data_IF_791355950418
#
_entry.id   IF_791355950418
#
_cell.length_a   1.000
_cell.length_b   1.000
_cell.length_c   1.000
_cell.angle_alpha   90.00
_cell.angle_beta   90.00
_cell.angle_gamma   90.00
#
_symmetry.space_group_name_H-M   'P 1'
#
loop_
_entity.id
_entity.type
_entity.pdbx_description
1 polymer ?
#
# COMPACT_ATOMS: atom_id res chain seq x y z
N UNK A 1 -6.23 22.02 -11.52
CA UNK A 1 -4.92 22.22 -12.83
C UNK A 1 -3.72 21.58 -12.64
N UNK A 2 -3.18 21.69 -11.29
CA UNK A 2 -1.91 21.38 -10.82
C UNK A 2 -2.19 19.42 -10.63
N UNK A 3 -3.29 19.34 -9.84
CA UNK A 3 -2.77 17.77 -9.46
C UNK A 3 -3.04 16.70 -10.86
N UNK A 4 -4.01 17.56 -11.51
CA UNK A 4 -3.89 16.91 -12.84
C UNK A 4 -2.18 16.29 -13.88
N UNK A 5 -1.74 17.87 -14.05
CA UNK A 5 -0.32 17.95 -14.39
C UNK A 5 0.34 16.67 -13.72
N UNK A 6 0.44 16.73 -12.16
CA UNK A 6 1.39 15.63 -11.41
C UNK A 6 0.71 13.82 -11.75
N UNK A 7 -0.81 14.16 -11.77
CA UNK A 7 -1.53 12.70 -12.41
C UNK A 7 -0.87 12.09 -13.84
N UNK A 8 -0.28 13.29 -14.58
CA UNK A 8 -0.12 13.01 -16.13
C UNK A 8 1.52 12.87 -16.41
N UNK A 9 2.28 13.67 -15.22
CA UNK A 9 3.38 13.29 -14.92
C UNK A 9 3.70 11.67 -14.00
N UNK A 10 2.77 11.49 -13.42
CA UNK A 10 3.19 9.87 -12.43
C UNK A 10 2.91 8.89 -14.06
N UNK A 11 1.69 9.44 -14.60
CA UNK A 11 1.90 8.30 -15.88
C UNK A 11 2.77 7.88 -17.24
N UNK A 12 2.99 9.21 -17.34
CA UNK A 12 4.33 9.20 -18.31
C UNK A 12 5.84 8.74 -17.67
N UNK A 13 6.16 8.86 -16.03
CA UNK A 13 7.45 8.42 -15.74
C UNK A 13 6.82 7.20 -15.80
N UNK A 14 6.23 6.04 -14.92
CA UNK A 14 5.43 4.94 -15.30
C UNK A 14 5.74 4.59 -16.64
N UNK A 15 5.14 4.47 -17.65
CA UNK A 15 5.27 4.67 -18.96
C UNK A 15 6.91 4.44 -19.35
N UNK A 16 7.99 5.64 -18.99
CA UNK A 16 9.60 5.55 -19.42
C UNK A 16 9.95 4.63 -18.61
N UNK A 17 9.73 4.29 -17.44
CA UNK A 17 10.04 3.25 -17.00
C UNK A 17 9.95 1.52 -17.16
N UNK A 18 8.84 1.67 -17.73
CA UNK A 18 8.50 0.49 -18.38
C UNK A 18 9.26 0.14 -19.89
N UNK A 19 9.29 1.20 -20.55
CA UNK A 19 9.74 1.82 -21.81
C UNK A 19 11.75 1.42 -21.50
N UNK A 20 12.09 1.47 -20.40
CA UNK A 20 13.69 1.54 -19.85
C UNK A 20 13.80 -0.01 -19.40
N UNK A 21 12.46 -0.47 -19.53
CA UNK A 21 13.11 -2.50 -18.96
C UNK A 21 12.74 -2.47 -17.27
N UNK A 22 12.31 -1.42 -16.61
CA UNK A 22 11.53 -1.37 -15.13
C UNK A 22 10.19 -2.16 -14.95
N UNK A 23 9.74 -3.28 -14.05
CA UNK A 23 8.91 -4.00 -14.12
C UNK A 23 8.04 -3.09 -12.86
N UNK A 24 6.80 -3.65 -12.70
CA UNK A 24 5.68 -3.12 -11.80
C UNK A 24 6.63 -3.78 -10.39
N UNK A 25 6.97 -3.01 -9.26
CA UNK A 25 7.03 -3.11 -7.83
C UNK A 25 6.05 -2.27 -6.91
N UNK A 26 5.26 -3.41 -6.28
CA UNK A 26 4.25 -3.49 -5.10
C UNK A 26 4.82 -2.86 -4.03
N UNK A 27 5.94 -3.29 -3.88
CA UNK A 27 6.81 -2.78 -2.32
C UNK A 27 6.98 -1.48 -2.07
N UNK A 28 7.00 -0.96 -3.50
CA UNK A 28 7.99 0.81 -3.44
C UNK A 28 6.87 1.67 -2.55
N UNK A 29 5.71 1.40 -2.26
CA UNK A 29 4.75 1.99 -1.65
C UNK A 29 5.19 2.22 -0.10
N UNK A 30 5.62 1.02 0.36
CA UNK A 30 5.93 0.59 1.48
C UNK A 30 6.97 1.12 2.26
N UNK A 31 8.11 1.96 1.12
CA UNK A 31 9.33 2.04 1.56
C UNK A 31 9.59 3.38 2.33
N UNK A 32 8.50 3.97 2.76
CA UNK A 32 8.81 5.03 3.61
C UNK A 32 8.08 4.86 4.51
N UNK A 33 8.60 6.14 5.37
CA UNK A 33 8.10 6.26 6.96
C UNK A 33 6.39 6.83 6.80
N UNK A 34 5.62 6.15 7.36
CA UNK A 34 4.40 7.18 7.33
C UNK A 34 4.12 8.17 7.96
N UNK A 35 5.15 8.82 8.92
CA UNK A 35 5.04 10.32 9.20
C UNK A 35 5.77 10.93 8.23
N UNK A 36 7.10 10.84 7.54
CA UNK A 36 7.83 10.86 6.47
C UNK A 36 6.41 11.62 5.00
N UNK A 37 5.80 10.77 4.44
CA UNK A 37 4.49 11.02 3.49
C UNK A 37 3.61 12.44 3.78
N UNK A 38 4.05 13.29 5.22
CA UNK A 38 3.02 14.21 5.81
C UNK A 38 4.47 15.14 6.08
N UNK A 39 5.31 14.99 5.74
CA UNK A 39 6.08 16.05 5.64
C UNK A 39 6.70 16.92 4.34
N UNK A 40 6.36 18.37 3.92
CA UNK A 40 6.36 18.40 3.18
C UNK A 40 8.36 18.69 2.50
N UNK A 41 9.15 18.53 3.55
CA UNK A 41 10.92 18.65 2.44
C UNK A 41 10.94 17.28 2.77
N UNK A 42 10.04 16.45 2.93
CA UNK A 42 10.63 14.85 2.61
C UNK A 42 10.29 14.74 1.26
N UNK A 43 8.93 14.61 1.18
CA UNK A 43 7.65 14.54 -0.51
C UNK A 43 8.34 14.72 -1.43
N UNK A 44 8.83 16.66 -1.25
CA UNK A 44 9.11 17.26 -2.10
C UNK A 44 11.16 16.71 -2.83
N UNK A 45 11.35 16.57 -2.19
CA UNK A 45 12.92 15.67 -2.04
C UNK A 45 12.74 14.51 -2.53
N UNK A 46 11.81 13.23 -2.07
CA UNK A 46 11.95 11.63 -2.18
C UNK A 46 10.77 11.27 -2.82
N UNK A 47 9.42 11.76 -3.13
CA UNK A 47 8.13 12.03 -3.61
C UNK A 47 7.55 10.62 -2.59
N UNK A 48 6.74 9.95 -2.75
CA UNK A 48 5.69 9.35 -1.72
C UNK A 48 6.03 7.89 -1.98
N UNK A 49 7.03 7.28 -2.61
CA UNK A 49 7.04 5.70 -2.78
C UNK A 49 9.26 5.36 -3.45
N UNK A 50 9.77 4.32 -3.04
CA UNK A 50 10.96 4.39 -3.80
C UNK A 50 10.94 4.04 -5.11
N UNK A 51 9.84 3.83 -5.70
CA UNK A 51 10.22 3.89 -7.55
C UNK A 51 8.44 4.46 -7.95
N UNK A 52 8.97 5.10 -9.14
CA UNK A 52 6.99 5.43 -10.07
C UNK A 52 6.93 3.88 -10.37
N UNK A 53 7.34 2.88 -10.53
CA UNK A 53 6.35 1.53 -10.65
C UNK A 53 5.48 0.91 -9.44
N UNK A 54 5.73 1.60 -8.53
CA UNK A 54 4.60 1.23 -7.55
C UNK A 54 2.85 1.48 -8.08
N UNK A 55 2.90 2.01 -9.22
CA UNK A 55 1.75 2.52 -9.46
C UNK A 55 1.47 4.07 -9.68
N UNK A 56 0.05 4.38 -10.06
CA UNK A 56 -0.62 5.52 -9.33
C UNK A 56 -0.77 6.03 -7.82
N UNK A 57 0.19 6.58 -7.21
CA UNK A 57 0.28 6.54 -5.64
C UNK A 57 -0.32 8.09 -5.38
N UNK A 58 -1.55 8.11 -4.50
CA UNK A 58 -2.21 9.62 -3.86
C UNK A 58 -2.10 9.37 -3.28
N UNK A 59 -1.15 10.32 -1.94
CA UNK A 59 -1.00 10.97 -0.61
C UNK A 59 -2.27 10.69 -0.32
N UNK A 60 -3.40 10.26 -0.13
CA UNK A 60 -4.46 9.84 1.36
C UNK A 60 -4.23 9.86 2.76
N UNK A 61 -2.96 9.90 2.87
CA UNK A 61 -2.30 10.38 4.29
C UNK A 61 -2.24 11.81 5.01
N UNK A 62 -2.42 12.46 3.80
CA UNK A 62 -1.91 13.98 4.18
C UNK A 62 -3.21 14.88 4.28
N UNK A 63 -3.09 15.68 5.78
CA UNK A 63 -4.00 16.49 6.09
C UNK A 63 -3.80 17.63 4.96
N UNK A 64 -5.29 18.72 5.22
CA UNK A 64 -5.25 19.89 4.41
C UNK A 64 -4.37 20.91 5.13
N UNK A 65 -3.86 20.71 6.33
CA UNK A 65 -2.68 21.96 6.30
C UNK A 65 -1.47 20.99 6.06
N UNK A 66 -1.38 20.04 5.40
CA UNK A 66 -0.10 19.06 5.49
C UNK A 66 0.17 19.93 3.60
N UNK A 67 -0.94 19.83 3.50
CA UNK A 67 -1.24 19.99 1.78
C UNK A 67 -0.72 21.20 1.68
N UNK A 68 -1.56 22.72 2.26
CA UNK A 68 -1.40 24.03 2.62
C UNK A 68 0.04 23.83 2.47
N UNK A 69 0.96 22.97 3.12
CA UNK A 69 2.39 23.25 3.79
C UNK A 69 3.53 23.11 2.79
N UNK A 70 2.87 22.41 1.35
CA UNK A 70 3.38 21.69 0.11
C UNK A 70 3.45 20.35 0.54
N UNK A 71 2.86 19.75 0.94
CA UNK A 71 2.98 18.22 0.87
C UNK A 71 2.47 17.68 -0.28
N UNK A 72 3.71 17.20 -1.30
CA UNK A 72 3.32 16.00 -2.34
C UNK A 72 2.22 15.38 -2.40
N UNK A 73 1.11 15.26 -3.23
CA UNK A 73 -0.17 14.57 -3.72
C UNK A 73 0.45 13.45 -4.29
N UNK A 74 0.79 13.40 -5.29
CA UNK A 74 0.81 12.22 -6.06
C UNK A 74 2.29 11.65 -6.79
N UNK A 75 2.73 10.61 -6.51
CA UNK A 75 4.27 10.13 -6.80
C UNK A 75 4.60 9.81 -8.42
N UNK A 76 5.75 11.53 -8.68
CA UNK A 76 5.97 11.78 -10.20
C UNK A 76 7.48 11.88 -10.04
N UNK A 77 8.24 11.35 -8.57
CA UNK A 77 9.67 11.42 -8.91
C UNK A 77 10.22 9.98 -8.82
N UNK A 78 10.73 9.71 -9.94
CA UNK A 78 11.69 8.22 -9.81
C UNK A 78 12.23 8.27 -8.43
N UNK A 79 12.55 7.29 -7.18
CA UNK A 79 12.77 7.15 -6.35
C UNK A 79 14.43 5.74 -6.36
N UNK A 80 15.10 6.46 -5.28
CA UNK A 80 16.00 5.64 -5.21
C UNK A 80 16.60 3.57 -5.66
N UNK A 81 14.96 3.31 -5.70
CA UNK A 81 15.12 1.76 -6.26
C UNK A 81 15.17 2.08 -7.96
N UNK A 82 14.48 3.24 -8.45
CA UNK A 82 14.68 3.78 -10.11
C UNK A 82 16.28 3.89 -10.50
N UNK A 83 16.59 4.32 -9.68
CA UNK A 83 18.37 4.72 -9.70
C UNK A 83 19.23 3.47 -9.66
N UNK A 84 18.98 2.73 -8.95
CA UNK A 84 19.62 1.14 -9.04
C UNK A 84 19.22 0.70 -10.06
N UNK A 85 17.98 0.25 -10.74
CA UNK A 85 17.66 -0.06 -11.79
C UNK A 85 18.36 0.28 -13.09
N UNK A 86 18.60 1.48 -13.17
CA UNK A 86 19.31 2.29 -14.31
C UNK A 86 20.65 2.30 -14.08
N UNK A 87 21.49 2.40 -12.98
CA UNK A 87 21.72 2.07 -13.13
C UNK A 87 23.09 1.11 -13.58
N UNK A 88 21.89 -0.56 -12.93
CA UNK A 88 21.91 -2.20 -13.09
C UNK A 88 22.21 -2.17 -14.93
N UNK A 89 21.14 -1.40 -15.20
CA UNK A 89 20.82 -2.21 -16.97
C UNK A 89 21.42 -1.30 -17.06
N UNK A 90 22.41 0.03 -17.47
CA UNK A 90 22.16 0.88 -18.62
C UNK A 90 23.58 1.38 -18.26
N UNK A 91 24.34 1.75 -16.77
CA UNK A 91 25.76 2.03 -16.53
C UNK A 91 26.79 1.02 -17.16
N UNK A 92 28.16 1.32 -18.19
CA UNK A 92 29.08 0.56 -18.65
C UNK A 92 30.14 0.12 -17.51
N UNK A 93 30.59 -0.88 -17.75
CA UNK A 93 31.13 -1.57 -16.80
C UNK A 93 32.81 -2.10 -17.37
N UNK A 94 33.51 -1.51 -17.01
CA UNK A 94 35.02 -2.01 -18.04
C UNK A 94 35.33 -2.93 -17.35
N UNK A 95 34.90 -4.18 -17.41
CA UNK A 95 35.41 -5.60 -17.19
C UNK A 95 36.24 -6.25 -17.63
N UNK A 96 37.43 -7.01 -17.17
CA UNK A 96 38.01 -7.76 -18.22
C UNK A 96 37.79 -9.09 -18.30
N UNK A 97 36.40 -9.41 -17.78
CA UNK A 97 36.03 -10.52 -17.88
C UNK A 97 34.13 -10.48 -17.38
N UNK A 98 33.29 -11.71 -18.05
CA UNK A 98 31.88 -11.68 -17.31
C UNK A 98 31.69 -12.27 -16.16
N UNK A 99 32.74 -12.21 -15.22
CA UNK A 99 33.31 -12.87 -13.99
C UNK A 99 33.21 -11.52 -13.14
N UNK A 100 34.31 -10.97 -13.75
CA UNK A 100 34.03 -9.40 -13.10
C UNK A 100 33.37 -8.64 -13.14
N UNK A 101 32.68 -8.61 -14.35
CA UNK A 101 31.01 -7.97 -14.45
C UNK A 101 30.35 -8.08 -14.17
N UNK A 102 30.18 -9.72 -13.18
CA UNK A 102 28.92 -9.87 -12.56
C UNK A 102 29.10 -9.91 -11.23
N UNK A 103 30.62 -9.55 -10.72
CA UNK A 103 30.47 -9.46 -9.43
C UNK A 103 30.58 -7.89 -9.12
N UNK A 104 30.83 -7.31 -10.12
CA UNK A 104 30.28 -5.17 -9.93
C UNK A 104 28.83 -5.20 -10.02
N UNK A 105 27.84 -6.33 -10.42
CA UNK A 105 26.65 -6.12 -10.93
C UNK A 105 25.82 -6.61 -9.49
N UNK A 106 26.43 -7.94 -8.84
CA UNK A 106 26.30 -8.34 -7.79
C UNK A 106 26.50 -7.25 -6.36
N UNK A 107 27.57 -6.51 -6.39
CA UNK A 107 27.97 -5.55 -5.41
C UNK A 107 27.21 -4.50 -5.15
N UNK A 108 26.54 -4.28 -6.61
CA UNK A 108 26.03 -2.98 -6.49
C UNK A 108 24.19 -3.26 -5.33
N UNK A 109 23.92 -4.62 -5.86
CA UNK A 109 22.66 -5.06 -5.62
C UNK A 109 22.68 -5.71 -3.84
N UNK A 110 24.05 -5.69 -3.30
CA UNK A 110 24.40 -5.97 -1.94
C UNK A 110 24.18 -5.02 -1.34
N UNK A 111 25.10 -3.73 -1.58
CA UNK A 111 25.08 -2.69 -1.18
C UNK A 111 23.90 -2.06 0.02
N UNK A 112 22.92 -2.54 -1.35
CA UNK A 112 21.25 -2.32 -0.57
C UNK A 112 20.15 -3.21 0.02
N UNK A 113 21.53 -4.82 0.20
CA UNK A 113 20.75 -5.73 0.57
C UNK A 113 19.96 -5.51 2.47
N UNK A 114 18.43 -5.65 2.05
CA UNK A 114 17.71 -5.64 3.49
C UNK A 114 17.40 -3.84 3.80
N UNK A 115 17.74 -3.17 2.50
CA UNK A 115 17.18 -1.07 3.01
C UNK A 115 15.50 -1.68 2.45
N UNK A 116 14.89 -1.47 2.92
CA UNK A 116 13.73 -0.90 2.10
C UNK A 116 13.15 0.04 0.93
N UNK A 117 14.27 0.75 0.97
CA UNK A 117 14.15 1.83 -0.04
C UNK A 117 14.43 1.68 -1.57
N UNK A 118 15.36 0.28 -1.26
CA UNK A 118 15.78 -0.85 -2.69
C UNK A 118 15.02 -2.19 -2.67
N UNK A 119 14.07 -2.33 -2.30
CA UNK A 119 13.51 -3.36 -2.23
C UNK A 119 12.35 -3.90 -3.06
N UNK A 120 12.56 -5.18 -3.54
CA UNK A 120 11.09 -5.56 -4.96
C UNK A 120 10.39 -6.77 -4.66
N UNK A 121 9.64 -6.16 -3.98
CA UNK A 121 8.41 -6.43 -4.32
C UNK A 121 7.62 -6.79 -5.21
N UNK A 122 7.40 -8.15 -6.08
CA UNK A 122 6.72 -8.92 -7.12
C UNK A 122 5.81 -9.08 -6.63
N UNK A 123 4.44 -9.21 -7.62
CA UNK A 123 3.11 -10.26 -7.47
C UNK A 123 3.69 -11.40 -7.41
N UNK A 124 3.33 -12.16 -6.12
CA UNK A 124 3.50 -13.90 -6.03
C UNK A 124 2.41 -13.85 -6.27
N UNK A 125 1.62 -14.80 -7.05
CA UNK A 125 -0.10 -15.17 -7.66
C UNK A 125 -0.44 -15.90 -6.56
N UNK A 126 -0.05 -16.81 -5.45
CA UNK A 126 -0.99 -18.00 -4.49
C UNK A 126 -0.95 -18.10 -2.96
N UNK A 127 0.21 -17.34 -2.96
CA UNK A 127 0.39 -16.94 -1.54
C UNK A 127 0.98 -16.12 -1.27
N UNK A 128 0.40 -14.78 -0.88
CA UNK A 128 0.45 -13.32 -0.67
C UNK A 128 0.72 -13.41 0.42
N UNK A 129 1.31 -13.90 1.44
CA UNK A 129 1.99 -13.47 2.94
C UNK A 129 2.89 -12.29 3.27
N UNK A 130 3.20 -12.02 1.89
CA UNK A 130 4.16 -10.44 2.23
C UNK A 130 2.82 -8.98 2.53
N UNK A 131 3.09 -8.53 3.58
CA UNK A 131 2.07 -7.42 3.97
C UNK A 131 2.24 -6.30 2.57
N UNK A 132 3.71 -6.08 2.10
CA UNK A 132 4.33 -4.97 1.50
C UNK A 132 3.71 -5.12 -0.05
N UNK A 133 3.34 -6.85 -0.46
CA UNK A 133 2.50 -6.74 -1.78
C UNK A 133 0.86 -6.15 -1.59
N UNK A 134 0.93 -5.16 -1.03
CA UNK A 134 -0.68 -4.78 -1.07
C UNK A 134 -0.88 -3.62 -2.11
N UNK A 135 -1.51 -3.80 -2.89
CA UNK A 135 -2.02 -2.74 -3.81
C UNK A 135 -3.03 -1.64 -3.14
N UNK A 136 -2.59 -0.17 -2.71
CA UNK A 136 -3.83 0.53 -1.86
C UNK A 136 -2.94 0.71 -0.86
N UNK A 137 -1.26 -0.35 -0.39
CA UNK A 137 -0.88 0.48 0.65
C UNK A 137 0.01 1.64 0.56
N UNK A 138 0.20 2.68 1.78
CA UNK A 138 0.94 4.12 1.44
C UNK A 138 1.59 3.62 2.99
N UNK A 139 3.24 4.14 2.82
CA UNK A 139 3.50 4.14 3.74
C UNK A 139 4.09 2.61 4.43
N UNK A 140 5.44 2.54 5.54
CA UNK A 140 5.91 1.36 6.35
C UNK A 140 4.99 0.81 7.08
N UNK A 141 3.62 1.52 7.46
CA UNK A 141 2.79 0.65 8.94
C UNK A 141 1.45 1.35 7.95
N UNK A 142 0.65 0.19 7.78
CA UNK A 142 -0.39 -0.24 7.34
C UNK A 142 -1.64 0.54 8.66
N UNK A 143 -1.33 -0.21 9.65
CA UNK A 143 -2.16 0.56 10.55
C UNK A 143 -2.16 2.27 10.89
N UNK A 144 -1.15 2.75 10.70
CA UNK A 144 -0.99 4.22 10.88
C UNK A 144 -1.37 4.69 9.68
N UNK A 145 -1.06 4.39 9.20
CA UNK A 145 -1.44 5.11 7.61
C UNK A 145 -2.84 4.87 7.16
N UNK A 146 -3.34 3.72 7.88
CA UNK A 146 -5.31 3.47 8.16
C UNK A 146 -5.57 4.64 8.86
N UNK A 147 -5.01 5.14 9.86
CA UNK A 147 -5.76 5.51 11.18
C UNK A 147 -5.47 7.11 10.47
N UNK A 148 -4.75 7.62 9.81
CA UNK A 148 -4.41 8.60 9.20
C UNK A 148 -5.12 9.44 7.96
N UNK A 149 -5.43 7.74 7.25
CA UNK A 149 -6.69 8.23 6.27
C UNK A 149 -7.88 7.97 6.39
N UNK A 150 -8.12 7.43 7.57
CA UNK A 150 -9.95 7.46 7.37
C UNK A 150 -10.07 8.66 7.35
N UNK A 151 -9.98 9.90 8.08
CA UNK A 151 -10.77 10.93 8.80
C UNK A 151 -11.13 11.29 7.16
N UNK A 152 -9.96 11.02 6.42
CA UNK A 152 -10.11 12.12 4.88
C UNK A 152 -10.70 11.30 4.32
N UNK A 153 -11.29 10.09 4.11
CA UNK A 153 -12.10 9.42 3.41
C UNK A 153 -13.75 9.42 4.39
N UNK A 154 -13.86 9.56 5.08
CA UNK A 154 -14.97 10.28 6.11
C UNK A 154 -15.34 11.73 5.70
N UNK A 155 -14.43 12.69 5.82
CA UNK A 155 -14.82 13.68 4.78
C UNK A 155 -14.97 13.86 4.09
N UNK A 156 -14.75 12.98 2.85
CA UNK A 156 -15.32 12.60 1.50
C UNK A 156 -16.38 12.39 1.38
N UNK A 157 -16.97 10.89 2.00
CA UNK A 157 -18.39 10.29 1.86
C UNK A 157 -19.61 11.66 2.32
N UNK A 158 -18.86 12.36 3.23
CA UNK A 158 -19.55 13.70 4.27
C UNK A 158 -20.43 14.47 3.13
N UNK A 159 -19.36 14.85 2.31
CA UNK A 159 -19.13 15.98 1.19
C UNK A 159 -19.07 15.82 0.01
N UNK A 160 -19.11 15.00 -0.80
CA UNK A 160 -19.29 13.83 -2.13
C UNK A 160 -20.34 15.16 -2.88
N UNK A 161 -21.57 14.51 -2.03
CA UNK A 161 -22.42 15.08 -3.06
C UNK A 161 -23.01 16.87 -3.32
N UNK A 162 -22.00 17.51 -2.74
CA UNK A 162 -22.31 18.77 -2.52
C UNK A 162 -21.04 19.74 -3.20
N UNK A 163 -19.95 18.34 -3.17
CA UNK A 163 -18.96 19.33 -3.86
C UNK A 163 -19.21 19.08 -5.42
N UNK A 164 -19.93 18.35 -5.83
CA UNK A 164 -20.36 18.56 -7.47
C UNK A 164 -21.56 18.69 -7.66
N UNK A 165 -22.57 19.22 -6.92
CA UNK A 165 -23.91 19.57 -7.01
C UNK A 165 -23.99 20.36 -7.71
N UNK A 166 -22.80 21.83 -8.50
CA UNK A 166 -23.27 22.63 -9.82
C UNK A 166 -22.85 22.19 -10.82
N UNK A 167 -22.45 21.21 -11.10
CA UNK A 167 -21.67 20.77 -12.56
C UNK A 167 -22.24 19.38 -12.53
N UNK A 168 -22.39 18.27 -11.78
CA UNK A 168 -22.96 17.08 -12.29
C UNK A 168 -24.58 16.49 -12.45
N UNK A 169 -24.58 17.19 -13.61
CA UNK A 169 -26.44 17.32 -13.66
C UNK A 169 -27.12 15.66 -14.08
N UNK A 170 -26.06 15.00 -14.50
CA UNK A 170 -26.25 13.45 -14.31
C UNK A 170 -26.19 12.61 -13.40
N UNK A 171 -25.70 13.22 -12.27
CA UNK A 171 -24.59 12.31 -10.99
C UNK A 171 -23.86 11.53 -11.43
N UNK A 172 -22.93 11.28 -12.69
CA UNK A 172 -22.25 10.99 -13.25
C UNK A 172 -21.12 10.52 -12.55
N UNK A 173 -20.25 12.27 -12.01
CA UNK A 173 -18.88 12.47 -10.91
C UNK A 173 -19.47 12.16 -9.79
N UNK A 174 -21.05 12.49 -9.13
CA UNK A 174 -20.69 11.65 -7.70
C UNK A 174 -20.70 10.48 -7.55
N UNK A 175 -21.43 9.59 -8.33
CA UNK A 175 -21.06 7.84 -8.52
C UNK A 175 -19.82 7.52 -8.57
N UNK A 176 -19.03 7.94 -9.39
CA UNK A 176 -17.52 7.87 -9.48
C UNK A 176 -17.33 7.88 -8.01
N UNK A 177 -17.24 9.88 -7.69
CA UNK A 177 -16.58 9.66 -6.30
C UNK A 177 -16.88 8.70 -5.09
N UNK A 178 -17.96 8.53 -4.80
CA UNK A 178 -18.39 7.45 -4.10
C UNK A 178 -18.19 6.40 -4.04
N UNK A 179 -17.86 5.24 -5.48
CA UNK A 179 -17.16 4.89 -5.91
C UNK A 179 -15.45 4.68 -5.47
N UNK A 180 -15.02 5.09 -5.73
CA UNK A 180 -13.81 5.55 -5.61
C UNK A 180 -13.35 5.70 -4.00
N UNK A 181 -14.35 6.43 -3.07
CA UNK A 181 -13.50 6.29 -1.87
C UNK A 181 -13.54 5.07 -1.05
N UNK A 182 -15.06 4.21 -1.87
CA UNK A 182 -15.08 3.19 -1.25
C UNK A 182 -14.40 1.79 -1.54
N UNK A 183 -13.39 1.79 -2.95
CA UNK A 183 -12.90 1.41 -3.23
C UNK A 183 -11.21 1.54 -2.68
N UNK A 184 -11.19 2.61 -1.87
CA UNK A 184 -9.90 3.06 -1.73
C UNK A 184 -10.08 2.75 -0.05
N UNK A 185 -11.32 2.67 0.76
CA UNK A 185 -11.29 2.25 1.55
C UNK A 185 -11.22 0.56 1.66
N UNK A 186 -12.06 -0.23 0.69
CA UNK A 186 -11.49 -1.74 0.66
C UNK A 186 -10.22 -2.24 0.65
N UNK A 187 -9.23 -1.10 0.01
CA UNK A 187 -7.89 -1.39 -0.40
C UNK A 187 -7.11 -1.16 0.83
N UNK A 188 -7.42 -0.46 1.43
CA UNK A 188 -6.86 0.27 2.51
C UNK A 188 -6.96 -1.18 4.30
N UNK A 189 -8.00 -1.37 4.33
CA UNK A 189 -8.82 -2.65 4.65
C UNK A 189 -7.75 -3.78 4.58
N UNK A 190 -7.82 -4.38 2.84
CA UNK A 190 -7.29 -5.15 2.47
C UNK A 190 -5.38 -5.44 2.91
N UNK A 191 -4.69 -4.36 3.14
CA UNK A 191 -3.60 -3.69 3.30
C UNK A 191 -3.26 -4.05 5.01
N UNK A 192 -4.16 -3.87 5.88
CA UNK A 192 -4.41 -4.05 7.63
C UNK A 192 -4.50 -5.46 7.49
N UNK A 193 -5.70 -6.10 6.77
CA UNK A 193 -5.73 -7.41 7.21
C UNK A 193 -4.20 -8.78 6.57
N UNK A 194 -3.50 -7.77 5.98
CA UNK A 194 -2.65 -9.18 5.21
C UNK A 194 -1.69 -8.88 6.37
N UNK A 195 -1.15 -7.88 7.39
CA UNK A 195 -0.33 -8.07 8.69
C UNK A 195 -1.10 -9.76 9.21
N UNK A 196 -2.23 -10.24 9.43
CA UNK A 196 -3.06 -11.49 9.97
C UNK A 196 -2.22 -12.11 9.25
N UNK A 197 -1.36 -13.15 9.96
CA UNK A 197 -0.67 -14.53 9.08
C UNK A 197 0.84 -14.50 8.21
N UNK A 198 1.17 -12.92 8.54
CA UNK A 198 1.93 -12.12 7.33
C UNK A 198 3.33 -12.35 7.72
N UNK A 199 4.21 -12.17 6.72
CA UNK A 199 5.34 -12.95 6.35
C UNK A 199 6.15 -12.39 5.61
N UNK A 200 7.21 -11.12 5.74
CA UNK A 200 8.12 -10.72 4.90
C UNK A 200 8.86 -11.53 4.41
N UNK A 201 8.65 -11.47 2.98
CA UNK A 201 10.14 -12.40 2.04
C UNK A 201 11.22 -11.42 1.55
N UNK A 202 12.53 -11.74 2.20
CA UNK A 202 13.40 -10.82 1.68
C UNK A 202 14.33 -11.28 1.02
N UNK A 203 14.71 -10.66 -0.26
CA UNK A 203 15.93 -11.15 -1.26
C UNK A 203 16.77 -11.26 -0.87
N UNK A 204 17.62 -12.33 -0.28
CA UNK A 204 18.61 -12.85 0.30
C UNK A 204 19.60 -13.36 -0.94
N UNK A 205 21.07 -13.02 -0.71
CA UNK A 205 21.86 -13.97 -1.06
C UNK A 205 22.63 -15.09 0.06
N UNK A 206 23.16 -16.18 -0.37
CA UNK A 206 24.04 -16.78 0.38
C UNK A 206 24.97 -15.44 1.58
N UNK A 207 25.28 -15.81 2.90
CA UNK A 207 26.43 -14.82 3.62
C UNK A 207 25.50 -13.11 4.17
N UNK A 208 24.27 -12.98 3.90
CA UNK A 208 23.57 -11.95 4.20
C UNK A 208 23.22 -11.97 5.39
N UNK A 209 23.33 -10.66 6.20
CA UNK A 209 22.93 -10.98 7.52
C UNK A 209 21.27 -11.04 7.64
N UNK A 210 20.71 -10.36 7.09
CA UNK A 210 19.27 -10.79 7.51
C UNK A 210 18.78 -11.85 6.99
N UNK A 211 17.31 -12.50 7.91
CA UNK A 211 16.42 -13.58 7.41
C UNK A 211 16.07 -13.70 5.91
N UNK A 212 15.88 -14.68 5.40
CA UNK A 212 15.00 -14.89 4.29
C UNK A 212 13.93 -14.39 4.58
N UNK A 213 13.05 -14.81 5.50
CA UNK A 213 11.61 -14.98 6.20
C UNK A 213 11.82 -14.16 7.54
N UNK A 214 10.63 -13.53 7.60
CA UNK A 214 10.60 -12.93 9.28
C UNK A 214 8.94 -12.61 9.24
N UNK A 215 8.27 -12.91 10.33
CA UNK A 215 6.46 -13.10 10.81
C UNK A 215 7.00 -11.23 10.92
N UNK A 216 5.34 -10.65 10.50
CA UNK A 216 4.96 -9.63 11.00
C UNK A 216 4.39 -9.91 12.54
N UNK A 217 5.17 -8.59 13.32
CA UNK A 217 4.81 -8.91 14.68
C UNK A 217 3.76 -9.34 15.51
N UNK A 218 3.73 -10.11 16.68
CA UNK A 218 2.23 -10.54 16.60
C UNK A 218 1.38 -9.82 17.28
N UNK A 219 1.49 -8.66 18.43
CA UNK A 219 0.90 -7.06 18.51
C UNK A 219 0.32 -7.00 17.30
N UNK A 220 1.08 -6.57 16.97
CA UNK A 220 0.75 -5.89 15.33
C UNK A 220 -0.77 -6.75 14.06
N UNK A 221 -0.39 -7.82 14.55
CA UNK A 221 -1.18 -8.71 13.77
C UNK A 221 -2.80 -8.96 14.70
N UNK A 222 -2.42 -9.34 16.02
CA UNK A 222 -3.40 -8.90 17.20
C UNK A 222 -4.44 -7.35 17.16
N UNK A 223 -3.34 -6.20 16.45
CA UNK A 223 -4.02 -4.99 16.19
C UNK A 223 -4.74 -4.65 15.14
N UNK A 224 -4.24 -5.32 14.01
CA UNK A 224 -4.71 -5.59 12.65
C UNK A 224 -6.30 -6.45 13.01
N UNK A 225 -6.35 -7.55 13.36
CA UNK A 225 -7.60 -7.92 13.48
C UNK A 225 -8.49 -7.29 14.87
N UNK A 226 -8.41 -6.83 15.44
CA UNK A 226 -9.16 -5.65 16.43
C UNK A 226 -9.58 -4.48 15.34
N UNK A 227 -8.60 -3.78 14.69
CA UNK A 227 -9.25 -2.64 14.13
C UNK A 227 -10.21 -3.26 12.73
N UNK A 228 -9.82 -4.40 12.21
CA UNK A 228 -11.07 -4.67 11.46
C UNK A 228 -12.49 -5.03 12.09
N UNK A 229 -12.41 -5.74 13.16
CA UNK A 229 -13.52 -5.76 13.95
C UNK A 229 -13.95 -4.32 14.12
N UNK A 230 -13.31 -3.69 14.68
CA UNK A 230 -13.88 -2.57 15.31
C UNK A 230 -14.79 -1.59 14.20
N UNK A 231 -13.93 -1.52 12.62
CA UNK A 231 -14.42 -1.17 11.56
C UNK A 231 -15.44 -1.57 11.50
N UNK A 232 -15.95 -3.28 10.99
CA UNK A 232 -16.83 -3.51 10.51
C UNK A 232 -18.62 -3.54 12.01
N UNK A 233 -17.80 -3.10 12.89
CA UNK A 233 -19.29 -2.70 13.76
C UNK A 233 -19.51 -0.98 13.42
N UNK A 234 -18.98 -0.43 12.41
CA UNK A 234 -18.66 1.31 12.23
C UNK A 234 -19.25 1.34 10.84
N UNK A 235 -19.68 1.09 10.40
CA UNK A 235 -19.55 1.24 9.08
C UNK A 235 -20.39 1.99 8.01
N UNK A 236 -21.53 2.22 8.71
CA UNK A 236 -23.04 2.74 8.27
C UNK A 236 -22.70 3.87 7.50
N UNK A 237 -21.98 5.08 7.96
CA UNK A 237 -20.96 6.38 7.17
C UNK A 237 -21.18 5.78 5.77
N UNK A 238 -20.78 4.90 5.52
CA UNK A 238 -20.43 4.73 4.14
C UNK A 238 -21.44 4.60 2.98
N UNK A 239 -22.82 4.12 3.64
CA UNK A 239 -23.90 4.15 3.27
C UNK A 239 -24.61 5.52 3.12
N UNK A 240 -24.89 6.22 1.75
CA UNK A 240 -25.66 7.40 1.75
C UNK A 240 -27.42 7.51 1.53
N UNK A 241 -27.67 7.34 2.53
CA UNK A 241 -29.17 7.11 2.50
C UNK A 241 -30.06 7.95 2.33
N UNK A 242 -29.72 9.19 2.26
CA UNK A 242 -30.34 10.78 1.78
C UNK A 242 -30.06 10.61 0.39
N UNK A 243 -29.55 10.06 -0.63
CA UNK A 243 -29.61 10.37 -1.99
C UNK A 243 -29.74 8.99 -2.71
N UNK A 244 -30.50 8.22 -1.83
CA UNK A 244 -30.92 6.85 -2.69
C UNK A 244 -31.63 7.07 -3.80
N UNK A 245 -32.73 7.87 -3.55
CA UNK A 245 -33.94 8.24 -4.54
C UNK A 245 -33.29 9.04 -6.01
N UNK A 246 -32.23 9.67 -5.64
CA UNK A 246 -31.35 10.70 -7.07
C UNK A 246 -30.73 10.09 -8.16
N UNK A 247 -29.74 8.62 -7.77
CA UNK A 247 -29.60 8.10 -8.52
C UNK A 247 -29.13 7.24 -7.94
N UNK A 248 -28.89 5.91 -9.00
CA UNK A 248 -28.56 4.51 -8.85
C UNK A 248 -26.53 4.24 -8.18
N UNK A 249 -27.17 4.65 -6.63
CA UNK A 249 -26.22 3.83 -5.70
C UNK A 249 -26.39 2.68 -5.02
N UNK A 250 -25.16 2.03 -5.17
CA UNK A 250 -25.89 1.00 -4.22
C UNK A 250 -25.90 0.84 -3.08
N UNK A 251 -26.94 0.72 -2.06
CA UNK A 251 -27.63 0.97 -0.73
C UNK A 251 -27.08 0.37 0.17
N UNK A 252 -26.05 -0.79 0.19
CA UNK A 252 -25.29 -1.81 1.02
C UNK A 252 -23.83 -1.86 0.70
N UNK A 253 -23.50 -0.64 0.58
CA UNK A 253 -21.69 -0.50 0.60
C UNK A 253 -21.38 -1.00 1.81
N UNK A 254 -21.95 -0.46 2.93
CA UNK A 254 -21.70 -0.95 4.47
C UNK A 254 -21.22 -2.89 4.57
N UNK A 255 -22.66 -3.22 4.02
CA UNK A 255 -22.94 -4.39 3.96
C UNK A 255 -22.22 -5.38 3.32
N UNK A 256 -21.87 -4.95 2.06
CA UNK A 256 -20.38 -5.94 1.20
C UNK A 256 -19.15 -5.99 2.36
N UNK A 257 -18.33 -4.20 2.64
CA UNK A 257 -17.67 -4.10 2.88
C UNK A 257 -17.02 -5.13 4.17
N UNK A 258 -18.59 -5.14 5.14
CA UNK A 258 -18.37 -5.92 6.37
C UNK A 258 -17.89 -7.03 5.66
N UNK A 259 -18.84 -7.74 5.00
CA UNK A 259 -18.71 -9.57 4.11
C UNK A 259 -17.14 -9.49 4.09
N UNK A 260 -16.71 -7.97 3.18
CA UNK A 260 -15.62 -8.29 2.65
C UNK A 260 -14.26 -8.62 3.70
N UNK A 261 -14.81 -7.46 4.90
CA UNK A 261 -13.60 -8.11 6.30
C UNK A 261 -13.90 -9.09 6.42
N UNK A 262 -15.00 -10.05 6.99
CA UNK A 262 -15.39 -11.09 7.21
C UNK A 262 -14.17 -11.97 6.47
N UNK A 263 -14.89 -12.11 5.24
CA UNK A 263 -13.88 -12.77 4.22
C UNK A 263 -12.49 -12.73 4.17
N UNK A 264 -12.45 -11.68 4.61
CA UNK A 264 -11.01 -11.24 4.48
C UNK A 264 -9.96 -12.12 5.78
N UNK A 265 -10.84 -11.60 7.36
CA UNK A 265 -10.27 -12.09 8.13
C UNK A 265 -10.34 -13.99 8.29
N UNK A 266 -11.50 -14.48 7.84
CA UNK A 266 -11.01 -15.77 7.80
C UNK A 266 -10.85 -16.39 6.69
N UNK A 267 -10.30 -15.87 5.67
CA UNK A 267 -9.41 -16.44 4.31
C UNK A 267 -8.05 -15.94 5.15
N UNK A 268 -7.29 -15.35 6.13
CA UNK A 268 -6.35 -15.31 6.61
C UNK A 268 -5.88 -16.55 7.56
N UNK A 269 -7.11 -17.33 7.86
CA UNK A 269 -6.52 -18.54 8.71
C UNK A 269 -4.99 -19.55 8.11
N UNK A 270 -5.21 -19.95 6.27
CA UNK A 270 -4.36 -20.54 6.32
C UNK A 270 -2.94 -19.81 6.37
N UNK A 271 -2.84 -19.01 6.14
CA UNK A 271 -1.58 -17.89 6.85
C UNK A 271 -1.09 -17.84 8.21
N UNK A 272 -2.05 -17.50 9.15
CA UNK A 272 -2.12 -18.22 10.62
C UNK A 272 -1.24 -19.36 10.82
N UNK A 273 -2.13 -20.44 10.09
CA UNK A 273 -0.96 -21.68 10.21
C UNK A 273 0.13 -21.78 10.10
N UNK A 274 0.09 -22.05 8.72
CA UNK A 274 1.87 -21.56 8.35
C UNK A 274 2.54 -20.75 8.98
N UNK A 275 2.10 -19.56 9.34
CA UNK A 275 2.82 -18.85 10.42
C UNK A 275 3.36 -19.45 11.62
N UNK A 276 2.46 -20.10 12.31
CA UNK A 276 2.58 -21.24 13.14
C UNK A 276 3.16 -21.68 13.05
N UNK A 277 3.51 -22.71 12.21
CA UNK A 277 4.23 -23.86 11.96
C UNK A 277 6.19 -23.22 11.24
N UNK A 278 5.94 -21.95 10.60
CA UNK A 278 7.43 -21.72 10.91
C UNK A 278 8.18 -21.02 11.87
N UNK A 279 7.00 -20.14 12.64
CA UNK A 279 7.74 -19.53 13.80
C UNK A 279 6.78 -19.76 15.27
N UNK A 280 6.92 -21.54 16.06
CA UNK A 280 5.96 -22.08 16.69
C UNK A 280 6.45 -21.27 17.58
N UNK A 281 7.19 -20.65 18.27
CA UNK A 281 7.53 -20.11 19.91
C UNK A 281 7.29 -18.51 19.74
N UNK A 282 7.22 -17.74 18.99
CA UNK A 282 6.55 -16.44 18.27
C UNK A 282 5.54 -15.88 18.06
N UNK A 283 4.88 -17.15 17.05
CA UNK A 283 3.42 -16.83 16.35
C UNK A 283 2.01 -16.38 16.95
N UNK A 284 1.76 -15.54 16.37
CA UNK A 284 0.07 -15.59 16.86
C UNK A 284 -0.66 -16.71 16.56
N UNK A 285 -0.98 -17.78 17.09
CA UNK A 285 -1.33 -19.15 16.96
C UNK A 285 -3.29 -19.11 16.52
N UNK A 286 -3.15 -19.82 15.40
CA UNK A 286 -4.64 -20.33 15.25
C UNK A 286 -5.79 -20.33 16.11
N UNK A 287 -5.04 -21.15 17.18
CA UNK A 287 -6.23 -20.89 18.36
C UNK A 287 -6.71 -19.83 18.87
N UNK A 288 -5.70 -19.42 19.21
CA UNK A 288 -5.80 -17.54 19.90
C UNK A 288 -6.22 -16.63 18.57
N UNK A 289 -5.86 -16.83 17.27
CA UNK A 289 -6.86 -16.53 16.39
C UNK A 289 -8.33 -16.19 16.57
N UNK A 290 -8.49 -17.61 16.31
CA UNK A 290 -10.33 -18.00 15.99
C UNK A 290 -10.45 -17.65 18.06
N UNK A 291 -9.92 -17.57 19.00
CA UNK A 291 -10.75 -17.12 20.17
C UNK A 291 -10.60 -15.42 19.93
N UNK A 292 -9.76 -14.72 19.39
CA UNK A 292 -10.04 -13.21 19.57
C UNK A 292 -10.46 -13.04 18.27
N UNK A 293 -11.37 -13.53 17.22
CA UNK A 293 -12.65 -13.15 16.71
C UNK A 293 -13.89 -13.63 17.27
N UNK A 294 -14.00 -14.83 18.31
CA UNK A 294 -15.31 -14.72 19.00
C UNK A 294 -15.80 -14.62 20.57
N UNK A 295 -14.05 -13.51 20.87
CA UNK A 295 -14.34 -12.78 21.97
C UNK A 295 -15.11 -11.45 21.89
#
# INVERSE_FOLDING_TARGET
QEIQGELIQAAIAQAVGTGLGLTMNWGASCAYPVDSLRSASFTQKYGLASSVMGGVIINDVATEEDIRNGVCLVNAKPGPYDELVIKYLYQPIYASSLQEEKETLDSWIREHTGDPYYAYIRNQSRFDSDPRNSRGSLGDDHLKSFDYMLPNVRKGFENYYSWFAKEDRDFLMRRRVHSALSERLSGRIYAILSYIGGIYLNDIREKDAIPSYSMVDREKQKAALSKALELAKNLDWVDDTAHLNEFEISDKKADRLRLDIFNGIFGRLPYVEVCTERFPDAAYTASEYLDDIYG
#
